data_IF_047021125853
#
_entry.id   IF_047021125853
#
_cell.length_a   1.000
_cell.length_b   1.000
_cell.length_c   1.000
_cell.angle_alpha   90.00
_cell.angle_beta   90.00
_cell.angle_gamma   90.00
#
_symmetry.space_group_name_H-M   'P 1'
#
loop_
_entity.id
_entity.type
_entity.pdbx_description
1 polymer ?
#
# COMPACT_ATOMS: atom_id res chain seq x y z
N UNK A 1 -12.02 1.03 -47.58
CA UNK A 1 -10.36 1.04 -47.10
C UNK A 1 -9.93 1.95 -45.40
N UNK A 2 -10.78 3.11 -45.70
CA UNK A 2 -10.60 3.57 -44.40
C UNK A 2 -11.37 3.19 -42.86
N UNK A 3 -13.02 2.51 -43.52
CA UNK A 3 -13.95 2.60 -42.45
C UNK A 3 -13.82 0.98 -41.88
N UNK A 4 -13.02 0.29 -42.82
CA UNK A 4 -12.76 -1.18 -42.25
C UNK A 4 -11.44 -0.91 -41.78
N UNK A 5 -10.75 -0.32 -41.36
CA UNK A 5 -9.92 -0.23 -40.85
C UNK A 5 -9.66 0.45 -39.49
N UNK A 6 -11.05 1.22 -39.25
CA UNK A 6 -11.47 1.80 -38.07
C UNK A 6 -11.98 0.60 -37.32
N UNK A 7 -12.87 -0.19 -37.92
CA UNK A 7 -13.20 -1.49 -37.51
C UNK A 7 -12.14 -2.25 -36.37
N UNK A 8 -11.02 -2.63 -37.32
CA UNK A 8 -10.06 -3.23 -37.12
C UNK A 8 -9.15 -3.15 -35.91
N UNK A 9 -9.18 -1.11 -35.33
CA UNK A 9 -8.73 -0.72 -34.49
C UNK A 9 -9.64 -0.80 -33.78
N UNK A 10 -11.10 -1.04 -33.51
CA UNK A 10 -11.93 -0.89 -32.54
C UNK A 10 -12.12 -2.31 -32.07
N UNK A 11 -11.93 -3.44 -32.81
CA UNK A 11 -11.68 -4.39 -32.06
C UNK A 11 -10.25 -4.72 -31.43
N UNK A 12 -9.19 -4.77 -32.14
CA UNK A 12 -7.94 -4.48 -31.78
C UNK A 12 -8.03 -4.00 -29.73
N UNK A 13 -8.51 -2.45 -29.73
CA UNK A 13 -9.00 -1.99 -28.42
C UNK A 13 -9.38 -2.25 -27.59
N UNK A 14 -10.97 -2.84 -28.35
CA UNK A 14 -11.82 -4.00 -27.11
C UNK A 14 -10.61 -5.02 -26.54
N UNK A 15 -10.08 -5.46 -27.69
CA UNK A 15 -9.15 -6.96 -27.04
C UNK A 15 -7.91 -6.53 -26.14
N UNK A 16 -7.59 -5.41 -26.16
CA UNK A 16 -6.09 -4.85 -25.36
C UNK A 16 -7.10 -4.55 -24.27
N UNK A 17 -8.15 -3.92 -24.20
CA UNK A 17 -9.13 -3.44 -22.87
C UNK A 17 -9.56 -4.65 -22.29
N UNK A 18 -9.78 -5.65 -22.96
CA UNK A 18 -10.52 -6.91 -21.89
C UNK A 18 -8.95 -7.87 -21.04
N UNK A 19 -7.56 -7.64 -22.23
CA UNK A 19 -6.19 -8.18 -21.32
C UNK A 19 -6.12 -7.34 -20.38
N UNK A 20 -6.05 -6.18 -20.42
CA UNK A 20 -5.52 -5.44 -19.27
C UNK A 20 -6.58 -5.25 -18.35
N UNK A 21 -7.85 -5.59 -18.46
CA UNK A 21 -8.61 -5.75 -17.16
C UNK A 21 -8.64 -7.13 -16.70
N UNK A 22 -8.04 -8.34 -16.93
CA UNK A 22 -7.78 -9.03 -16.36
C UNK A 22 -6.43 -9.68 -16.08
N UNK A 23 -5.42 -8.62 -16.62
CA UNK A 23 -3.91 -8.73 -15.69
C UNK A 23 -4.08 -7.68 -14.79
N UNK A 24 -4.85 -6.75 -14.56
CA UNK A 24 -5.59 -5.67 -13.45
C UNK A 24 -6.63 -6.75 -12.61
N UNK A 25 -7.15 -7.50 -12.55
CA UNK A 25 -7.61 -8.35 -11.89
C UNK A 25 -7.15 -9.05 -11.19
N UNK A 26 -5.61 -10.14 -12.32
CA UNK A 26 -4.24 -10.91 -11.58
C UNK A 26 -3.60 -10.10 -9.95
N UNK A 27 -3.44 -8.57 -10.92
CA UNK A 27 -2.65 -7.61 -9.91
C UNK A 27 -2.96 -7.71 -8.61
N UNK A 28 -4.49 -7.12 -8.36
CA UNK A 28 -5.49 -7.30 -7.55
C UNK A 28 -5.63 -8.16 -6.26
N UNK A 29 -5.42 -9.59 -6.89
CA UNK A 29 -5.57 -10.65 -6.01
C UNK A 29 -4.15 -11.17 -5.59
N UNK A 30 -3.00 -10.48 -6.26
CA UNK A 30 -1.96 -11.16 -5.75
C UNK A 30 -1.66 -10.20 -4.35
N UNK A 31 -2.12 -8.41 -4.68
CA UNK A 31 -1.83 -7.41 -4.19
C UNK A 31 -2.75 -8.04 -2.63
N UNK A 32 -3.62 -9.00 -2.45
CA UNK A 32 -4.64 -9.35 -1.29
C UNK A 32 -4.30 -10.70 -1.05
N UNK A 33 -3.40 -11.43 -1.83
CA UNK A 33 -2.79 -12.24 -1.00
C UNK A 33 -1.51 -12.04 -0.24
N UNK A 34 -0.76 -10.97 -1.09
CA UNK A 34 0.37 -10.79 -0.41
C UNK A 34 -0.07 -10.03 0.85
N UNK A 35 -1.09 -9.34 1.20
CA UNK A 35 -1.12 -8.89 2.52
C UNK A 35 -1.78 -9.76 3.55
N UNK A 36 -2.31 -10.93 2.98
CA UNK A 36 -2.62 -11.96 3.89
C UNK A 36 -1.68 -12.48 4.33
N UNK A 37 -0.30 -12.50 3.29
CA UNK A 37 0.49 -13.89 3.75
C UNK A 37 1.35 -13.17 4.97
N UNK A 38 1.74 -11.36 4.68
CA UNK A 38 2.16 -10.69 5.51
C UNK A 38 1.57 -10.96 6.55
N UNK A 39 0.32 -10.60 6.59
CA UNK A 39 -0.51 -10.66 8.26
C UNK A 39 -0.11 -11.93 8.89
N UNK A 40 -0.22 -13.20 8.10
CA UNK A 40 0.03 -14.45 8.37
C UNK A 40 1.58 -14.16 9.50
N UNK A 41 2.20 -14.55 8.53
CA UNK A 41 3.51 -14.26 9.20
C UNK A 41 3.74 -13.39 9.92
N UNK A 42 3.10 -11.46 10.87
CA UNK A 42 3.23 -11.20 11.25
C UNK A 42 2.61 -11.62 12.99
N UNK A 43 1.19 -12.53 12.65
CA UNK A 43 0.72 -12.99 13.97
C UNK A 43 1.50 -14.06 13.88
N UNK A 44 2.36 -14.94 13.36
CA UNK A 44 3.13 -16.27 13.73
C UNK A 44 4.21 -15.33 14.06
N UNK A 45 5.12 -14.56 14.33
CA UNK A 45 5.93 -13.58 15.17
C UNK A 45 7.44 -14.04 13.88
N UNK A 46 7.00 -15.06 12.37
CA UNK A 46 7.75 -15.47 11.86
C UNK A 46 8.49 -14.14 11.34
N UNK A 47 10.41 -14.44 10.87
CA UNK A 47 11.31 -13.08 10.63
C UNK A 47 12.28 -14.10 10.20
N UNK A 48 12.23 -15.14 9.28
CA UNK A 48 12.94 -16.05 8.70
C UNK A 48 13.25 -15.96 7.51
N UNK A 49 14.50 -15.73 6.44
CA UNK A 49 14.22 -15.04 5.01
C UNK A 49 13.14 -15.17 4.08
N UNK A 50 12.18 -16.22 4.16
CA UNK A 50 11.13 -15.89 3.33
C UNK A 50 10.22 -14.69 4.01
N UNK A 51 9.89 -15.12 5.22
CA UNK A 51 9.20 -13.86 5.52
C UNK A 51 9.54 -12.60 5.30
N UNK A 52 10.99 -12.43 5.29
CA UNK A 52 11.57 -11.04 5.20
C UNK A 52 11.59 -10.60 3.75
N UNK A 53 11.25 -11.92 2.64
CA UNK A 53 11.15 -11.48 1.18
C UNK A 53 9.48 -10.91 1.43
N UNK A 54 9.15 -11.83 1.50
CA UNK A 54 7.78 -11.13 1.75
C UNK A 54 7.13 -9.46 1.80
N UNK A 55 7.58 -9.46 3.35
CA UNK A 55 7.68 -8.20 3.76
C UNK A 55 8.43 -7.17 2.79
N UNK A 56 9.33 -7.82 2.31
CA UNK A 56 10.04 -6.47 1.21
C UNK A 56 8.98 -6.44 0.05
N UNK A 57 8.74 -7.32 -0.39
CA UNK A 57 7.79 -7.43 -1.58
C UNK A 57 6.56 -6.57 -1.33
N UNK A 58 6.51 -6.52 0.02
CA UNK A 58 4.82 -5.71 0.50
C UNK A 58 4.94 -4.47 0.59
N UNK A 59 6.48 -4.20 0.86
CA UNK A 59 7.24 -2.60 1.51
C UNK A 59 7.17 -1.96 -0.28
N UNK A 60 7.98 -2.91 -1.00
CA UNK A 60 7.81 -1.98 -2.21
C UNK A 60 6.37 -1.98 -3.29
N UNK A 61 5.20 -2.72 -2.63
CA UNK A 61 3.83 -2.45 -3.40
C UNK A 61 3.28 -0.89 -3.13
N UNK A 62 2.56 -0.67 -4.11
CA UNK A 62 1.99 0.84 -4.22
C UNK A 62 0.89 1.26 -2.77
N UNK A 63 0.38 -0.14 -2.49
CA UNK A 63 -0.71 0.02 -1.34
C UNK A 63 -0.09 -0.55 -0.13
N UNK A 64 0.17 0.28 0.85
CA UNK A 64 0.87 0.00 2.37
C UNK A 64 -0.01 0.48 2.98
N UNK A 65 -0.38 -0.50 4.47
CA UNK A 65 -0.87 0.15 5.31
C UNK A 65 -0.08 0.66 6.59
N UNK A 66 -0.21 1.66 6.86
CA UNK A 66 0.64 2.14 7.79
C UNK A 66 0.89 1.80 9.05
N UNK A 67 0.12 1.03 10.17
CA UNK A 67 -0.05 -0.52 10.80
C UNK A 67 1.14 -1.16 10.52
N UNK A 68 0.70 -1.89 8.81
CA UNK A 68 1.54 -2.73 8.85
C UNK A 68 3.26 -2.34 8.80
N UNK A 69 3.37 -0.90 8.75
CA UNK A 69 4.44 -0.42 8.12
C UNK A 69 5.64 -0.36 9.16
N UNK A 70 4.48 0.28 10.83
CA UNK A 70 5.02 -0.06 11.98
C UNK A 70 5.67 -1.03 12.46
N UNK A 71 4.86 -1.71 12.41
CA UNK A 71 5.65 -3.20 12.54
C UNK A 71 7.02 -3.67 11.82
N UNK A 72 6.78 -3.72 10.36
CA UNK A 72 7.85 -4.29 9.82
C UNK A 72 8.85 -3.40 10.07
N UNK A 73 8.49 -1.82 10.40
CA UNK A 73 9.82 -1.22 10.82
C UNK A 73 10.78 -1.57 11.88
N UNK A 74 9.42 -1.87 13.35
CA UNK A 74 10.64 -2.96 13.85
C UNK A 74 11.74 -3.80 14.00
N UNK A 75 10.55 -4.81 13.01
CA UNK A 75 11.61 -6.10 12.16
C UNK A 75 12.95 -5.51 11.91
N UNK A 76 12.93 -4.51 10.72
CA UNK A 76 14.25 -4.31 10.16
C UNK A 76 15.01 -3.86 10.79
N UNK A 77 14.23 -2.73 11.56
CA UNK A 77 14.96 -2.21 12.88
C UNK A 77 15.88 -2.79 13.69
N UNK A 78 15.52 -3.87 14.14
CA UNK A 78 16.30 -5.06 14.75
C UNK A 78 17.49 -5.86 13.92
N UNK A 79 17.18 -6.34 13.01
CA UNK A 79 17.75 -6.82 11.60
C UNK A 79 19.19 -6.04 10.75
N UNK A 80 18.84 -4.73 11.25
CA UNK A 80 19.87 -3.58 10.70
C UNK A 80 19.61 -3.26 8.85
N UNK A 81 18.42 -3.88 8.86
CA UNK A 81 18.19 -3.44 6.93
C UNK A 81 17.73 -2.04 6.98
N UNK A 82 18.81 -1.39 6.93
CA UNK A 82 18.38 0.49 6.57
C UNK A 82 18.06 0.89 5.08
N UNK A 83 18.59 -0.35 4.38
CA UNK A 83 17.78 0.08 3.04
C UNK A 83 16.41 -0.33 2.82
N UNK A 84 15.93 -1.07 3.63
CA UNK A 84 14.20 -1.88 3.66
C UNK A 84 13.20 -0.30 4.71
N UNK A 85 14.69 -0.25 5.73
CA UNK A 85 13.76 0.99 6.50
C UNK A 85 13.47 2.27 6.53
N UNK A 86 14.57 2.44 5.07
CA UNK A 86 14.50 3.91 4.53
C UNK A 86 13.21 4.19 3.81
N UNK A 87 12.92 2.48 3.04
CA UNK A 87 11.80 2.36 2.60
C UNK A 87 10.29 3.03 2.89
N UNK A 88 10.59 1.94 4.09
CA UNK A 88 9.27 2.31 5.09
C UNK A 88 9.22 3.84 5.39
N UNK A 89 10.30 4.38 5.93
CA UNK A 89 10.45 5.63 6.13
C UNK A 89 9.72 6.85 5.57
N UNK A 90 10.26 6.77 4.20
CA UNK A 90 9.47 7.78 3.21
C UNK A 90 8.78 6.99 3.18
N UNK A 91 7.53 5.84 3.10
CA UNK A 91 5.84 5.71 2.63
C UNK A 91 5.16 6.04 3.79
N UNK A 92 5.44 5.93 5.08
CA UNK A 92 4.81 6.60 6.39
C UNK A 92 4.79 8.13 6.12
N UNK A 93 6.06 8.72 6.13
CA UNK A 93 6.11 9.98 5.57
C UNK A 93 4.91 10.84 4.86
N UNK A 94 5.00 9.97 3.45
CA UNK A 94 4.52 10.08 2.38
C UNK A 94 2.93 10.48 2.95
N UNK A 95 2.90 9.33 3.74
CA UNK A 95 1.08 8.97 4.36
C UNK A 95 0.57 9.60 5.12
N UNK A 96 1.57 10.48 6.18
CA UNK A 96 1.34 11.48 7.34
C UNK A 96 0.89 12.85 6.71
N UNK A 97 1.53 13.36 5.41
CA UNK A 97 1.47 14.87 5.07
C UNK A 97 0.00 14.83 4.11
N UNK A 98 -0.94 13.79 3.96
CA UNK A 98 -2.25 13.50 3.77
C UNK A 98 -3.35 14.04 4.64
N UNK A 99 -2.89 14.52 6.27
CA UNK A 99 -4.00 14.26 7.26
C UNK A 99 -3.74 15.69 7.79
N UNK A 100 -4.30 17.02 7.23
CA UNK A 100 -4.55 18.05 7.73
C UNK A 100 -4.88 18.01 9.17
N UNK A 101 -4.17 18.82 9.90
CA UNK A 101 -4.14 18.63 11.73
C UNK A 101 -5.46 19.06 11.87
N UNK A 102 -6.10 17.70 12.40
CA UNK A 102 -7.22 18.44 13.54
C UNK A 102 -6.68 18.39 14.70
N UNK A 103 -6.23 19.81 15.12
CA UNK A 103 -6.37 20.59 16.47
C UNK A 103 -7.62 21.28 16.81
N UNK A 104 -8.60 20.45 17.45
CA UNK A 104 -9.14 21.33 18.08
C UNK A 104 -9.40 21.00 19.83
N UNK A 105 -9.00 22.46 20.43
CA UNK A 105 -9.37 22.30 21.21
C UNK A 105 -10.43 22.74 22.32
N UNK A 106 -11.42 21.82 22.55
CA UNK A 106 -12.62 21.90 23.46
C UNK A 106 -13.26 23.33 24.09
N UNK A 107 -14.67 23.40 23.97
CA UNK A 107 -15.04 24.91 24.22
C UNK A 107 -15.34 24.26 26.07
N UNK A 108 -14.74 25.54 26.85
CA UNK A 108 -14.95 26.23 28.03
C UNK A 108 -16.00 27.18 28.29
N UNK A 109 -16.95 26.79 28.14
CA UNK A 109 -18.06 27.72 28.91
C UNK A 109 -17.66 28.41 30.30
N UNK A 110 -17.38 29.76 30.72
CA UNK A 110 -17.64 30.27 32.26
C UNK A 110 -18.43 31.36 32.09
N UNK A 111 -18.87 31.78 32.74
CA UNK A 111 -20.52 32.67 33.14
C UNK A 111 -19.29 33.87 33.69
N UNK A 112 -20.50 35.13 34.13
CA UNK A 112 -20.04 36.47 34.06
C UNK A 112 -19.17 37.11 34.88
N UNK A 113 -18.87 38.12 34.81
CA UNK A 113 -17.90 39.00 35.94
C UNK A 113 -19.38 39.67 36.68
N UNK A 114 -18.74 40.29 37.61
CA UNK A 114 -19.53 41.12 38.56
C UNK A 114 -19.65 42.49 38.29
#
# INVERSE_FOLDING_TARGET
EFVGAIKKIAVQVMENKKLNAAARAAEVDRDKFLIQLVNSFLKAKRTDDEALNAYTDYVMGAKVDAKILSQLAYIFLSRKDWKTLKIICEKMMASESLKPSQTSPKKTNRLPAP
#
